data_IF_122997238173
#
_entry.id   IF_122997238173
#
_cell.length_a   1.000
_cell.length_b   1.000
_cell.length_c   1.000
_cell.angle_alpha   90.00
_cell.angle_beta   90.00
_cell.angle_gamma   90.00
#
_symmetry.space_group_name_H-M   'P 1'
#
loop_
_entity.id
_entity.type
_entity.pdbx_description
1 polymer ?
#
# COMPACT_ATOMS: atom_id res chain seq x y z
N UNK A 1 -11.29 -6.95 -14.36
CA UNK A 1 -10.01 -6.30 -13.13
C UNK A 1 -11.50 -5.02 -12.81
N UNK A 2 -12.62 -5.40 -11.70
CA UNK A 2 -13.44 -4.30 -11.70
C UNK A 2 -13.25 -3.65 -10.24
N UNK A 3 -12.04 -4.04 -9.61
CA UNK A 3 -11.93 -2.92 -8.15
C UNK A 3 -10.59 -2.36 -8.51
N UNK A 4 -10.90 -1.06 -7.63
CA UNK A 4 -10.06 -0.09 -7.63
C UNK A 4 -8.31 -0.51 -7.62
N UNK A 5 -8.44 -1.41 -6.38
CA UNK A 5 -7.71 -1.06 -6.03
C UNK A 5 -6.37 -2.17 -7.29
N UNK A 6 -7.11 -2.96 -7.49
CA UNK A 6 -6.37 -4.17 -8.72
C UNK A 6 -5.69 -3.46 -10.06
N UNK A 7 -6.76 -1.94 -10.60
CA UNK A 7 -6.87 -1.49 -11.57
C UNK A 7 -5.58 -0.62 -11.94
N UNK A 8 -5.48 0.35 -10.38
CA UNK A 8 -4.12 0.84 -10.12
C UNK A 8 -2.82 0.17 -9.78
N UNK A 9 -3.32 -0.66 -9.23
CA UNK A 9 -1.77 -1.99 -8.91
C UNK A 9 -1.38 -2.50 -10.12
N UNK A 10 -2.16 -2.55 -11.64
CA UNK A 10 -1.51 -3.39 -12.73
C UNK A 10 -1.34 -2.13 -13.53
N UNK A 11 -2.01 -0.86 -13.38
CA UNK A 11 -0.78 0.29 -13.84
C UNK A 11 0.78 0.76 -13.57
N UNK A 12 0.64 0.37 -12.02
CA UNK A 12 1.81 -0.07 -11.28
C UNK A 12 2.78 -0.55 -11.91
N UNK A 13 2.20 -1.95 -11.83
CA UNK A 13 3.21 -3.19 -12.30
C UNK A 13 3.60 -2.71 -13.66
N UNK A 14 2.95 -2.18 -14.72
CA UNK A 14 2.94 -1.94 -16.27
C UNK A 14 3.84 -1.13 -16.16
N UNK A 15 3.26 0.24 -15.47
CA UNK A 15 4.77 1.09 -15.35
C UNK A 15 6.54 0.76 -15.03
N UNK A 16 6.17 0.07 -14.15
CA UNK A 16 7.44 -0.41 -13.26
C UNK A 16 8.38 -1.57 -14.26
N UNK A 17 7.42 -2.29 -14.89
CA UNK A 17 8.05 -3.34 -15.89
C UNK A 17 8.33 -2.72 -17.42
N UNK A 18 7.71 -2.27 -17.74
CA UNK A 18 7.80 -1.85 -18.96
C UNK A 18 8.04 -0.48 -19.42
N UNK A 19 7.95 0.75 -18.60
CA UNK A 19 7.89 2.18 -18.95
C UNK A 19 9.87 2.58 -17.86
N UNK A 20 9.48 2.57 -16.92
CA UNK A 20 10.15 2.66 -15.76
C UNK A 20 11.70 2.97 -16.08
N UNK A 21 12.31 3.96 -16.40
CA UNK A 21 13.99 3.95 -16.75
C UNK A 21 14.38 3.31 -18.23
N UNK A 22 13.49 3.28 -18.76
CA UNK A 22 13.00 2.42 -20.24
C UNK A 22 13.08 3.60 -21.64
N UNK A 23 13.26 3.43 -22.75
CA UNK A 23 12.97 3.94 -23.52
C UNK A 23 11.78 3.25 -24.72
N UNK A 24 10.67 3.41 -25.02
CA UNK A 24 9.19 2.98 -25.57
C UNK A 24 8.96 3.60 -26.68
N UNK A 25 9.13 3.39 -28.07
CA UNK A 25 8.62 3.96 -29.26
C UNK A 25 9.31 5.08 -29.28
N UNK A 26 10.76 5.65 -28.98
CA UNK A 26 11.75 5.95 -29.05
C UNK A 26 11.47 7.57 -27.79
N UNK A 27 10.02 7.21 -27.06
CA UNK A 27 10.10 8.19 -25.95
C UNK A 27 10.71 7.53 -24.75
N UNK A 28 11.92 8.08 -24.35
CA UNK A 28 12.57 7.91 -23.05
C UNK A 28 11.84 8.12 -22.01
N UNK A 29 11.56 7.04 -20.80
CA UNK A 29 10.82 7.67 -19.48
C UNK A 29 11.59 7.67 -18.17
N UNK A 30 11.40 8.30 -17.25
CA UNK A 30 12.14 8.43 -15.95
C UNK A 30 12.73 7.34 -15.02
N UNK A 31 13.54 6.49 -14.44
CA UNK A 31 13.72 6.15 -13.44
C UNK A 31 13.11 6.16 -12.45
N UNK A 32 11.91 6.83 -12.51
CA UNK A 32 11.10 6.63 -10.98
C UNK A 32 9.71 6.17 -10.72
N UNK A 33 9.28 6.59 -9.48
CA UNK A 33 8.13 5.65 -9.27
C UNK A 33 6.34 5.97 -9.58
N UNK A 34 5.81 5.05 -10.12
CA UNK A 34 4.76 5.51 -10.85
C UNK A 34 3.75 7.38 -10.28
N UNK A 35 3.62 6.66 -8.66
CA UNK A 35 3.03 7.88 -8.24
C UNK A 35 3.53 9.39 -8.53
N UNK A 36 5.19 9.17 -8.43
CA UNK A 36 6.15 10.32 -8.80
C UNK A 36 5.87 11.01 -10.27
N UNK A 37 5.72 10.28 -10.81
CA UNK A 37 5.79 10.42 -12.37
C UNK A 37 4.61 11.38 -12.85
N UNK A 38 3.55 10.69 -12.39
CA UNK A 38 1.91 10.40 -13.21
C UNK A 38 1.08 11.38 -12.41
N UNK A 39 1.13 11.94 -11.12
CA UNK A 39 0.47 12.60 -9.53
C UNK A 39 1.33 14.06 -9.72
N UNK A 40 2.46 13.99 -10.24
CA UNK A 40 3.02 14.80 -9.59
C UNK A 40 3.96 16.19 -10.95
N UNK A 41 3.41 17.37 -10.58
CA UNK A 41 4.65 18.32 -11.16
C UNK A 41 4.75 19.46 -10.12
N UNK A 42 4.07 19.37 -9.11
CA UNK A 42 4.62 19.99 -8.55
C UNK A 42 5.23 19.70 -7.28
N UNK A 43 4.63 18.40 -6.56
CA UNK A 43 5.10 18.08 -4.37
C UNK A 43 5.13 16.50 -4.55
N UNK A 44 6.43 17.02 -5.05
CA UNK A 44 8.05 15.13 -5.47
C UNK A 44 7.26 14.56 -4.09
N UNK A 45 6.61 13.53 -4.19
CA UNK A 45 6.98 11.87 -3.27
C UNK A 45 5.93 12.58 -2.30
N UNK A 46 5.02 13.69 -2.49
CA UNK A 46 4.68 14.09 -0.92
C UNK A 46 3.54 13.41 -0.43
N UNK A 47 3.18 12.90 1.09
CA UNK A 47 1.98 12.43 1.61
C UNK A 47 1.10 13.47 2.24
N UNK A 48 -0.12 13.52 2.42
CA UNK A 48 -1.02 14.24 3.13
C UNK A 48 -1.92 14.02 4.33
N UNK A 49 -2.45 15.11 5.05
CA UNK A 49 -2.85 15.07 6.04
C UNK A 49 -2.46 14.02 7.45
N UNK A 50 -3.41 13.80 8.16
CA UNK A 50 -2.97 12.63 9.26
C UNK A 50 -2.72 11.19 8.96
N UNK A 51 -2.81 10.93 7.62
CA UNK A 51 -2.79 9.43 7.34
C UNK A 51 -1.18 9.90 6.71
N UNK A 52 -0.58 10.66 6.31
CA UNK A 52 0.03 10.54 5.55
C UNK A 52 0.19 9.71 3.99
N UNK A 53 -0.82 9.97 3.41
CA UNK A 53 -1.32 8.60 2.43
C UNK A 53 -1.02 10.10 1.10
N UNK A 54 -1.03 9.08 -0.15
CA UNK A 54 -0.35 9.94 -1.49
C UNK A 54 -2.11 9.55 -2.07
N UNK A 55 -2.13 10.40 -3.24
CA UNK A 55 -3.23 10.44 -4.18
C UNK A 55 -3.17 9.15 -4.54
N UNK A 56 -2.60 7.80 -4.81
CA UNK A 56 -3.00 6.62 -5.56
C UNK A 56 -3.47 5.58 -4.36
N UNK A 57 -2.80 5.80 -3.45
CA UNK A 57 -2.73 4.83 -1.89
C UNK A 57 -4.88 5.05 -2.29
N UNK A 58 -5.24 6.64 -2.10
CA UNK A 58 -6.21 6.94 -2.14
C UNK A 58 -7.63 6.12 -2.92
N UNK A 59 -6.84 6.40 -4.25
CA UNK A 59 -7.44 5.83 -5.42
C UNK A 59 -7.24 4.15 -5.79
N UNK A 60 -6.52 3.47 -5.43
CA UNK A 60 -6.19 2.15 -4.81
C UNK A 60 -7.24 1.87 -4.13
N UNK A 61 -7.55 2.20 -2.55
CA UNK A 61 -8.61 2.20 -1.67
C UNK A 61 -10.01 2.80 -1.90
N UNK A 62 -9.85 3.25 -2.75
CA UNK A 62 -11.28 4.07 -3.01
C UNK A 62 -12.73 2.76 -2.94
N UNK A 63 -12.67 1.61 -3.66
CA UNK A 63 -13.97 0.61 -3.89
C UNK A 63 -14.12 0.19 -2.26
N UNK A 64 -13.09 -0.38 -1.76
CA UNK A 64 -12.95 -1.10 -0.48
C UNK A 64 -13.95 0.39 0.60
N UNK A 65 -12.84 1.58 0.72
CA UNK A 65 -13.71 1.95 1.65
C UNK A 65 -15.03 2.89 1.00
N UNK A 66 -15.37 3.03 -0.11
CA UNK A 66 -17.18 3.03 -0.49
C UNK A 66 -17.74 2.10 0.26
N UNK A 67 -17.08 0.62 0.29
CA UNK A 67 -17.81 -0.51 -0.14
C UNK A 67 -18.16 -0.21 1.74
N UNK A 68 -17.65 -0.21 2.28
CA UNK A 68 -17.51 -0.34 4.10
C UNK A 68 -17.88 1.11 4.88
N UNK A 69 -17.80 1.84 4.26
CA UNK A 69 -17.63 3.76 4.81
C UNK A 69 -19.00 4.13 4.10
N UNK A 70 -19.19 4.04 3.43
CA UNK A 70 -20.48 4.88 2.19
C UNK A 70 -19.90 5.74 1.52
N UNK A 71 -18.80 6.37 1.36
CA UNK A 71 -18.06 7.60 0.82
C UNK A 71 -18.03 8.07 -0.60
N UNK A 72 -18.02 8.48 -1.06
CA UNK A 72 -18.18 8.43 -2.50
C UNK A 72 -16.71 7.81 -3.41
N UNK A 73 -16.88 7.02 -4.09
CA UNK A 73 -15.65 6.60 -4.86
C UNK A 73 -14.96 7.74 -5.24
N UNK A 74 -13.54 7.82 -5.61
CA UNK A 74 -12.59 8.89 -5.97
C UNK A 74 -12.55 8.22 -7.67
N UNK A 75 -12.60 9.60 -8.33
CA UNK A 75 -12.05 9.66 -9.65
C UNK A 75 -10.39 10.33 -9.73
N UNK A 76 -10.02 9.70 -10.41
CA UNK A 76 -8.71 10.87 -11.14
C UNK A 76 -9.36 11.72 -12.02
N UNK A 77 -9.99 12.07 -12.70
CA UNK A 77 -10.29 13.44 -13.45
C UNK A 77 -10.70 14.37 -12.49
N UNK A 78 -11.39 14.10 -11.28
CA UNK A 78 -11.39 15.26 -10.13
C UNK A 78 -10.23 15.03 -9.12
N UNK A 79 -9.15 15.69 -9.60
CA UNK A 79 -8.15 15.72 -8.80
C UNK A 79 -8.53 16.18 -7.23
N UNK A 80 -8.82 17.20 -7.33
CA UNK A 80 -9.58 18.47 -5.94
C UNK A 80 -10.32 17.70 -5.14
N UNK A 81 -11.05 16.26 -5.47
CA UNK A 81 -12.29 15.46 -4.25
C UNK A 81 -11.10 13.93 -3.76
N UNK A 82 -10.08 14.10 -4.86
CA UNK A 82 -8.97 13.46 -4.13
C UNK A 82 -7.64 13.91 -3.42
N UNK A 83 -7.41 14.85 -3.80
CA UNK A 83 -6.58 15.94 -2.53
C UNK A 83 -7.33 16.58 -1.17
N UNK A 84 -8.61 16.76 -1.60
CA UNK A 84 -9.26 17.04 -0.03
C UNK A 84 -9.28 15.87 0.61
N UNK A 85 -10.07 14.55 0.42
CA UNK A 85 -10.19 13.51 0.78
C UNK A 85 -8.78 12.71 1.48
N UNK A 86 -7.53 13.33 1.06
CA UNK A 86 -6.44 12.64 1.72
C UNK A 86 -5.61 13.67 3.11
N UNK A 87 -6.27 15.14 2.72
CA UNK A 87 -6.00 15.92 3.50
C UNK A 87 -6.84 16.05 4.17
N UNK A 88 -8.37 16.26 4.30
CA UNK A 88 -9.41 15.89 5.56
C UNK A 88 -9.07 14.88 6.46
N UNK A 89 -9.44 15.40 7.97
CA UNK A 89 -8.90 14.64 8.94
C UNK A 89 -10.37 13.29 8.86
N UNK A 90 -11.38 14.00 8.65
CA UNK A 90 -12.57 13.09 9.12
C UNK A 90 -12.78 11.90 7.74
N UNK A 91 -12.24 12.30 6.67
CA UNK A 91 -12.20 11.66 5.01
C UNK A 91 -11.16 10.75 5.17
N UNK A 92 -9.94 11.14 5.73
CA UNK A 92 -8.62 10.10 5.60
C UNK A 92 -8.43 8.86 6.14
N UNK A 93 -9.35 9.21 7.49
CA UNK A 93 -9.17 8.23 8.55
C UNK A 93 -9.67 6.35 7.62
N UNK A 94 -10.88 6.32 7.34
CA UNK A 94 -11.36 5.17 6.05
C UNK A 94 -10.18 4.77 5.63
N UNK A 95 -9.21 5.38 5.21
CA UNK A 95 -8.49 5.55 4.04
C UNK A 95 -6.95 4.92 4.59
N UNK A 96 -6.69 4.54 5.50
CA UNK A 96 -5.91 4.84 6.74
C UNK A 96 -6.00 3.18 7.36
N UNK A 97 -6.99 2.92 7.51
CA UNK A 97 -8.01 1.50 7.99
C UNK A 97 -8.12 0.53 6.71
N UNK A 98 -8.54 1.13 5.53
CA UNK A 98 -8.10 0.24 4.44
C UNK A 98 -7.07 0.08 3.86
N UNK A 99 -6.38 0.71 3.83
CA UNK A 99 -4.48 0.01 3.55
C UNK A 99 -4.14 -0.85 4.50
N UNK A 100 -4.46 -0.55 5.68
CA UNK A 100 -3.90 -1.83 6.68
C UNK A 100 -4.63 -3.24 6.44
N UNK A 101 -6.07 -2.86 6.50
CA UNK A 101 -6.64 -4.15 5.98
C UNK A 101 -6.17 -4.58 4.75
N UNK A 102 -5.42 -4.34 3.49
CA UNK A 102 -5.34 -4.62 2.32
C UNK A 102 -4.19 -5.41 2.78
N UNK A 103 -3.10 -5.12 3.67
CA UNK A 103 -2.14 -5.69 3.69
C UNK A 103 -2.36 -6.63 5.05
N UNK A 104 -3.19 -6.65 5.48
CA UNK A 104 -3.12 -7.90 6.07
C UNK A 104 -3.58 -8.93 5.41
N UNK A 105 -5.16 -8.47 4.43
CA UNK A 105 -6.02 -9.48 3.78
C UNK A 105 -4.39 -10.01 2.64
N UNK A 106 -4.21 -9.27 2.21
CA UNK A 106 -2.89 -10.09 0.92
C UNK A 106 -1.94 -10.72 1.94
N UNK A 107 -1.18 -10.75 3.46
CA UNK A 107 -0.24 -11.76 3.83
C UNK A 107 -1.22 -12.67 4.33
N UNK A 108 -2.36 -13.01 4.52
CA UNK A 108 -3.11 -13.69 4.78
C UNK A 108 -3.67 -14.81 4.11
N UNK A 109 -4.05 -14.15 2.25
CA UNK A 109 -4.34 -15.00 1.27
C UNK A 109 -3.46 -15.64 0.24
N UNK A 110 -2.18 -15.48 0.23
CA UNK A 110 -1.11 -14.60 -0.38
C UNK A 110 -0.48 -15.43 -0.12
N UNK A 111 0.52 -15.39 1.18
CA UNK A 111 1.68 -15.95 1.92
C UNK A 111 1.10 -17.10 3.06
N UNK A 112 0.04 -16.44 3.14
CA UNK A 112 -0.31 -17.89 4.44
C UNK A 112 -0.47 -17.44 5.90
N UNK A 113 0.20 -15.83 6.04
CA UNK A 113 0.28 -15.34 7.35
C UNK A 113 -0.61 -14.48 7.87
N UNK A 114 -1.22 -15.05 8.99
CA UNK A 114 -1.94 -14.05 9.48
C UNK A 114 -1.53 -13.05 10.76
N UNK A 115 -1.61 -11.54 9.68
CA UNK A 115 -0.24 -10.67 10.49
C UNK A 115 -1.32 -9.59 11.39
N UNK A 116 -3.04 -9.79 11.63
CA UNK A 116 -3.61 -9.04 11.87
C UNK A 116 -3.75 -8.38 13.73
N UNK A 117 -2.53 -9.44 13.97
CA UNK A 117 -2.82 -9.63 15.74
C UNK A 117 -1.24 -9.16 15.77
N UNK A 118 -0.64 -8.32 14.62
CA UNK A 118 1.26 -7.59 14.76
C UNK A 118 1.31 -6.39 14.46
N UNK A 119 0.72 -5.32 15.22
CA UNK A 119 0.49 -3.95 14.89
C UNK A 119 1.96 -3.65 14.19
N UNK A 120 3.22 -4.29 14.19
CA UNK A 120 4.17 -3.79 13.83
C UNK A 120 4.40 -4.21 12.75
N UNK A 121 3.73 -5.49 12.06
CA UNK A 121 4.04 -6.10 10.70
C UNK A 121 3.21 -5.28 9.87
N UNK A 122 2.18 -4.73 10.50
CA UNK A 122 0.55 -3.89 9.59
C UNK A 122 1.91 -2.23 9.43
N UNK A 123 2.19 -2.52 10.53
CA UNK A 123 2.78 -0.39 10.10
C UNK A 123 4.02 -0.81 9.50
N UNK A 124 4.44 -1.95 9.28
CA UNK A 124 5.90 -1.91 8.55
C UNK A 124 5.03 -2.05 6.93
N UNK A 125 4.44 -2.41 6.72
CA UNK A 125 3.59 -2.71 5.33
C UNK A 125 2.88 -0.80 5.55
N UNK A 126 2.44 -0.18 6.12
CA UNK A 126 1.98 0.80 6.02
C UNK A 126 3.04 1.91 5.44
N UNK A 127 4.05 1.55 5.98
CA UNK A 127 5.48 2.53 5.41
C UNK A 127 5.96 2.22 4.61
N UNK A 128 6.43 0.74 4.04
CA UNK A 128 6.56 0.20 2.57
C UNK A 128 5.72 -0.02 1.47
N UNK A 129 4.80 -0.03 1.34
CA UNK A 129 3.74 0.13 0.70
C UNK A 129 3.35 -1.21 -0.21
N UNK A 130 3.08 -1.59 -1.12
CA UNK A 130 2.83 -2.73 -2.28
C UNK A 130 2.89 -4.01 -1.49
N UNK A 131 1.89 -4.21 -0.55
CA UNK A 131 1.60 -5.44 0.18
C UNK A 131 1.54 -6.85 -0.51
N UNK A 132 0.77 -6.80 -1.61
CA UNK A 132 0.65 -8.01 -2.54
C UNK A 132 1.79 -8.48 -3.56
N UNK A 133 3.04 -7.74 -3.90
CA UNK A 133 3.69 -8.26 -4.67
C UNK A 133 4.80 -8.46 -3.49
N UNK A 134 5.00 -7.78 -2.31
CA UNK A 134 5.73 -8.94 -0.75
C UNK A 134 4.96 -9.60 -0.02
N UNK A 135 4.10 -10.02 -0.27
CA UNK A 135 3.26 -11.41 -0.19
C UNK A 135 3.52 -12.53 -1.02
N UNK A 136 3.81 -12.31 -2.01
CA UNK A 136 3.69 -13.04 -3.57
C UNK A 136 5.36 -13.51 -3.54
N UNK A 137 6.18 -12.49 -3.22
CA UNK A 137 7.37 -12.66 -3.00
C UNK A 137 8.05 -13.80 -1.80
N UNK A 138 6.99 -13.22 -0.43
CA UNK A 138 7.43 -13.96 0.66
C UNK A 138 6.86 -15.52 0.56
N UNK A 139 5.72 -15.74 -0.41
CA UNK A 139 5.36 -17.11 -0.75
C UNK A 139 6.19 -18.00 -1.54
N UNK A 140 6.44 -17.18 -2.92
CA UNK A 140 7.56 -17.72 -3.22
C UNK A 140 8.78 -18.29 -2.74
N UNK A 141 9.62 -17.30 -1.45
CA UNK A 141 10.65 -18.04 -1.12
C UNK A 141 10.24 -18.91 -0.06
N UNK A 142 9.19 -19.04 0.41
CA UNK A 142 8.49 -20.41 1.48
C UNK A 142 7.99 -21.53 0.24
N UNK A 143 7.93 -21.53 -0.54
CA UNK A 143 7.54 -22.52 -1.44
C UNK A 143 8.83 -23.10 -2.15
N UNK A 144 9.92 -22.19 -1.91
CA UNK A 144 11.58 -23.17 -2.69
C UNK A 144 11.58 -23.23 -0.44
N UNK A 145 11.56 -23.21 0.01
CA UNK A 145 12.29 -23.35 1.31
C UNK A 145 11.79 -24.64 1.52
N UNK A 146 10.60 -24.80 1.73
CA UNK A 146 9.96 -25.61 1.99
C UNK A 146 9.98 -27.13 0.58
N UNK A 147 10.60 -26.93 -0.49
CA UNK A 147 11.04 -27.99 -0.94
C UNK A 147 12.60 -28.11 -1.26
N UNK A 148 13.60 -27.10 -0.21
CA UNK A 148 14.51 -27.09 -0.24
C UNK A 148 14.65 -28.51 1.36
N UNK A 149 13.73 -28.60 2.12
CA UNK A 149 13.33 -29.05 3.70
C UNK A 149 13.91 -27.83 4.43
N UNK A 150 13.75 -26.70 4.11
CA UNK A 150 14.53 -25.53 4.94
C UNK A 150 12.84 -24.76 6.20
N UNK A 151 12.87 -24.22 7.08
CA UNK A 151 12.31 -23.27 7.46
C UNK A 151 11.82 -22.48 7.03
N UNK A 152 10.17 -22.42 6.93
CA UNK A 152 10.18 -21.20 6.44
C UNK A 152 10.16 -19.91 7.04
N UNK A 153 10.23 -18.70 5.89
CA UNK A 153 10.93 -17.45 6.52
C UNK A 153 9.39 -16.91 6.83
N UNK A 154 9.38 -16.45 7.96
CA UNK A 154 7.93 -15.12 8.61
C UNK A 154 8.41 -13.92 8.14
N UNK A 155 6.99 -13.24 7.91
CA UNK A 155 6.95 -11.66 7.65
C UNK A 155 7.96 -11.30 9.18
N UNK A 156 8.74 -9.73 8.62
CA UNK A 156 9.75 -9.25 9.30
C UNK A 156 9.10 -7.48 9.31
N UNK A 157 9.87 -7.40 10.33
CA UNK A 157 8.97 -5.88 10.66
C UNK A 157 10.56 -4.85 10.18
N UNK A 158 9.78 -3.59 9.75
CA UNK A 158 11.11 -2.70 9.61
C UNK A 158 11.57 -2.39 10.81
N UNK A 159 12.06 -0.98 11.39
CA UNK A 159 12.62 0.05 12.14
C UNK A 159 11.03 1.02 12.61
N UNK A 160 10.46 1.04 11.40
CA UNK A 160 8.92 1.85 11.95
C UNK A 160 8.20 0.94 12.44
N UNK A 161 7.80 -0.35 12.34
CA UNK A 161 7.41 -1.61 12.58
C UNK A 161 7.90 -2.18 14.05
N UNK A 162 8.87 -1.99 14.35
CA UNK A 162 9.84 -2.46 15.84
C UNK A 162 9.36 -1.04 16.34
N UNK A 163 9.62 0.11 16.37
CA UNK A 163 8.68 1.58 16.87
C UNK A 163 7.46 0.99 17.29
N UNK A 164 7.05 0.60 16.77
CA UNK A 164 5.03 0.52 17.08
C UNK A 164 5.29 -0.56 17.77
N UNK A 165 5.80 -1.41 17.69
CA UNK A 165 5.55 -2.88 18.49
C UNK A 165 5.97 -2.36 20.53
N UNK A 166 7.01 -1.47 20.12
CA UNK A 166 8.07 -1.03 21.30
C UNK A 166 7.39 -0.30 22.08
N UNK A 167 6.41 0.82 21.43
CA UNK A 167 5.20 1.49 22.14
C UNK A 167 3.87 0.58 22.03
N UNK A 168 3.79 -0.21 22.19
CA UNK A 168 2.02 -0.90 22.03
C UNK A 168 1.72 -0.60 23.28
N UNK A 169 2.30 -0.80 24.30
CA UNK A 169 2.24 -1.34 25.17
C UNK A 169 1.35 0.45 26.24
N UNK A 170 2.51 1.05 25.81
CA UNK A 170 2.27 2.33 26.25
C UNK A 170 0.81 2.87 25.34
N UNK A 171 0.49 2.82 23.90
CA UNK A 171 -0.34 3.05 23.20
C UNK A 171 -1.79 2.30 23.52
N UNK A 172 -1.83 1.49 23.97
CA UNK A 172 -2.95 0.55 24.72
C UNK A 172 -3.47 0.94 26.43
N UNK A 173 -2.53 1.38 27.06
CA UNK A 173 -2.57 2.47 28.00
C UNK A 173 -3.72 3.64 28.10
N UNK A 174 -3.78 4.59 26.57
CA UNK A 174 -4.17 5.83 26.73
C UNK A 174 -5.71 5.52 26.45
N UNK A 175 -5.82 4.31 26.21
CA UNK A 175 -7.88 3.98 26.03
C UNK A 175 -8.13 2.66 27.08
#
# INVERSE_FOLDING_TARGET
MDDSYDLWECREQVWNHAFRGKTVGGTSFPNDRFGATFFQPYYAGQTFGLGQLNPLTALQMSDLVHKVSGLPKLNVEDPNAVYKTIMDPDLTLPYVAATIRKSIDAYRSIAGFDISHNPGLTATLYNVGNPEQRAYALKAENDRRRAAGEPEKLPEENYYGWVVNDKLDELKALF
#
